data_IF_782563667794
#
_entry.id   IF_782563667794
#
_cell.length_a   1.000
_cell.length_b   1.000
_cell.length_c   1.000
_cell.angle_alpha   90.00
_cell.angle_beta   90.00
_cell.angle_gamma   90.00
#
_symmetry.space_group_name_H-M   'P 1'
#
loop_
_entity.id
_entity.type
_entity.pdbx_description
1 polymer ?
#
# COMPACT_ATOMS: atom_id res chain seq x y z
N UNK A 1 -15.31 15.02 -15.92
CA UNK A 1 -14.73 13.78 -15.32
C UNK A 1 -15.35 13.46 -13.48
N UNK A 2 -15.91 12.15 -13.50
CA UNK A 2 -16.70 11.70 -12.06
C UNK A 2 -15.99 11.25 -11.58
N UNK A 3 -15.59 11.42 -10.39
CA UNK A 3 -14.39 10.51 -9.14
C UNK A 3 -15.08 9.69 -8.72
N UNK A 4 -14.96 8.66 -9.27
CA UNK A 4 -15.83 7.53 -8.21
C UNK A 4 -14.90 6.69 -7.30
N UNK A 5 -15.30 6.86 -6.32
CA UNK A 5 -14.07 6.67 -4.56
C UNK A 5 -14.85 5.18 -4.97
N UNK A 6 -14.17 4.10 -5.07
CA UNK A 6 -14.55 2.60 -4.92
C UNK A 6 -14.16 2.21 -3.39
N UNK A 7 -13.06 2.90 -2.54
CA UNK A 7 -12.91 2.36 -1.45
C UNK A 7 -11.99 3.61 -0.88
N UNK A 8 -12.58 4.40 0.64
CA UNK A 8 -11.77 5.39 1.80
C UNK A 8 -11.40 4.49 2.99
N UNK A 9 -10.40 4.61 3.20
CA UNK A 9 -9.73 4.34 4.96
C UNK A 9 -8.53 5.45 5.61
N UNK A 10 -9.37 5.60 6.90
CA UNK A 10 -8.31 6.73 7.26
C UNK A 10 -6.86 6.02 7.80
N UNK A 11 -6.04 6.82 7.63
CA UNK A 11 -4.42 6.09 7.87
C UNK A 11 -3.75 7.53 7.61
N UNK A 12 -2.37 7.51 8.38
CA UNK A 12 -1.78 8.67 8.49
C UNK A 12 -1.12 8.97 7.03
N UNK A 13 -0.65 9.86 7.08
CA UNK A 13 0.01 10.35 5.51
C UNK A 13 0.84 9.44 5.28
N UNK A 14 0.19 9.14 3.49
CA UNK A 14 0.59 8.56 2.84
C UNK A 14 1.99 8.76 1.67
N UNK A 15 3.14 8.18 2.10
CA UNK A 15 3.84 8.97 1.03
C UNK A 15 4.34 8.00 -0.16
N UNK A 16 3.68 7.31 -0.70
CA UNK A 16 3.27 6.50 -2.01
C UNK A 16 2.31 5.40 -1.81
N UNK A 17 2.34 4.97 -2.77
CA UNK A 17 1.15 3.97 -3.30
C UNK A 17 1.80 3.04 -4.46
N UNK A 18 1.46 1.55 -4.39
CA UNK A 18 2.15 0.80 -5.46
C UNK A 18 1.02 0.06 -6.09
N UNK A 19 0.39 0.08 -7.28
CA UNK A 19 -0.27 -1.10 -7.77
C UNK A 19 0.25 -2.58 -8.18
N UNK A 20 -0.18 -3.42 -7.78
CA UNK A 20 -0.11 -4.60 -8.14
C UNK A 20 -0.76 -5.10 -9.47
N UNK A 21 0.24 -5.21 -10.65
CA UNK A 21 -0.64 -5.47 -11.81
C UNK A 21 -1.21 -7.17 -12.31
N UNK A 22 -1.05 -7.96 -11.52
CA UNK A 22 -1.62 -9.05 -11.55
C UNK A 22 -3.30 -9.40 -10.60
N UNK A 23 -2.84 -8.62 -9.14
CA UNK A 23 -3.98 -8.85 -8.38
C UNK A 23 -4.43 -7.48 -7.97
N UNK A 24 -6.05 -7.91 -7.15
CA UNK A 24 -6.27 -6.39 -7.17
C UNK A 24 -5.90 -5.79 -5.54
N UNK A 25 -4.50 -6.02 -5.81
CA UNK A 25 -3.75 -5.22 -4.57
C UNK A 25 -3.26 -3.91 -5.11
N UNK A 26 -3.21 -3.00 -3.43
CA UNK A 26 -2.37 -1.60 -2.86
C UNK A 26 -1.90 -1.73 -1.91
N UNK A 27 -0.55 -1.63 -2.46
CA UNK A 27 0.03 -1.10 -1.13
C UNK A 27 0.28 0.05 -0.71
N UNK A 28 0.71 0.67 0.31
CA UNK A 28 0.48 2.20 0.93
C UNK A 28 1.06 2.33 2.13
N UNK A 29 2.32 2.94 1.51
CA UNK A 29 3.71 3.66 2.77
C UNK A 29 3.58 4.63 3.18
N UNK A 30 3.11 4.39 4.36
CA UNK A 30 3.00 5.78 5.60
C UNK A 30 4.10 6.38 6.10
N UNK A 31 4.08 7.64 6.52
CA UNK A 31 5.07 8.41 7.53
C UNK A 31 5.49 7.36 8.15
N UNK A 32 4.57 6.81 8.96
CA UNK A 32 5.42 6.16 10.04
C UNK A 32 6.07 4.84 10.27
N UNK A 33 6.50 4.85 8.42
CA UNK A 33 7.44 3.52 8.06
C UNK A 33 6.54 2.04 8.41
N UNK A 34 5.27 2.42 8.13
CA UNK A 34 4.35 1.08 8.17
C UNK A 34 4.42 1.34 6.75
N UNK A 35 3.85 -0.10 6.14
CA UNK A 35 3.67 -0.72 4.54
C UNK A 35 2.19 -1.11 4.89
N UNK A 36 1.02 -0.79 4.28
CA UNK A 36 -0.13 -1.46 4.45
C UNK A 36 -0.37 -2.11 3.28
N UNK A 37 -0.96 -3.37 2.95
CA UNK A 37 -1.14 -3.91 1.88
C UNK A 37 -2.78 -4.11 1.49
N UNK A 38 -3.55 -3.41 0.83
CA UNK A 38 -4.95 -3.39 0.80
C UNK A 38 -5.49 -4.22 -0.68
N UNK A 39 -6.51 -5.27 -0.31
CA UNK A 39 -7.52 -5.57 -1.65
C UNK A 39 -8.23 -4.56 -1.47
N UNK A 40 -8.78 -3.58 -2.90
CA UNK A 40 -9.68 -2.57 -2.99
C UNK A 40 -10.13 -3.27 -4.20
N UNK A 41 -10.78 -4.22 -4.20
CA UNK A 41 -12.13 -5.03 -4.93
C UNK A 41 -13.02 -5.81 -3.49
N UNK A 42 -12.06 -6.02 -2.60
CA UNK A 42 -12.86 -6.43 -0.81
C UNK A 42 -13.16 -5.18 -0.08
N UNK A 43 -12.33 -4.14 0.06
CA UNK A 43 -11.89 -2.63 0.76
C UNK A 43 -11.19 -3.80 2.38
N UNK A 44 -10.57 -4.73 2.09
CA UNK A 44 -10.14 -5.23 3.28
C UNK A 44 -8.51 -4.73 3.66
N UNK A 45 -7.91 -4.75 4.49
CA UNK A 45 -6.72 -4.93 5.08
C UNK A 45 -6.09 -6.16 4.89
N UNK A 46 -4.97 -6.54 4.09
CA UNK A 46 -4.35 -7.62 3.92
C UNK A 46 -3.97 -8.28 4.94
N UNK A 47 -2.89 -7.10 4.87
CA UNK A 47 -1.23 -7.01 5.60
C UNK A 47 -0.54 -5.88 5.97
N UNK A 48 -0.21 -5.46 6.80
CA UNK A 48 0.43 -4.55 7.75
C UNK A 48 1.92 -5.02 8.07
N UNK A 49 2.95 -4.62 7.17
CA UNK A 49 4.10 -4.45 7.73
C UNK A 49 5.01 -3.12 8.29
N UNK A 50 5.33 -3.70 9.55
CA UNK A 50 5.54 -2.75 10.43
C UNK A 50 7.26 -2.88 10.74
N UNK A 51 8.14 -3.39 9.76
CA UNK A 51 9.17 -3.59 9.96
C UNK A 51 10.59 -2.61 9.86
N UNK A 52 9.95 -1.70 8.93
CA UNK A 52 10.99 -0.30 8.95
C UNK A 52 10.76 0.56 10.08
N UNK A 53 11.76 0.44 10.72
CA UNK A 53 12.56 1.96 11.30
C UNK A 53 12.83 2.84 10.89
N UNK A 54 12.22 3.90 10.13
CA UNK A 54 12.60 4.83 9.36
C UNK A 54 11.48 4.94 8.24
N UNK A 55 11.86 6.40 7.44
CA UNK A 55 11.39 6.62 6.17
C UNK A 55 11.31 5.34 5.00
N UNK A 56 10.56 4.66 4.65
CA UNK A 56 10.78 3.62 3.45
C UNK A 56 10.64 4.48 2.15
N UNK A 57 11.24 3.99 1.36
CA UNK A 57 11.41 5.47 0.65
C UNK A 57 11.15 4.86 -0.69
N UNK A 58 10.47 3.80 -1.18
CA UNK A 58 9.88 3.01 -2.10
C UNK A 58 9.29 1.73 -1.94
N UNK A 59 8.33 1.12 -2.76
CA UNK A 59 7.49 -0.05 -2.25
C UNK A 59 7.17 -0.33 -4.29
N UNK A 60 8.09 -1.28 -4.35
CA UNK A 60 7.81 -1.61 -5.60
C UNK A 60 7.35 -3.24 -5.91
N UNK A 61 6.33 -3.19 -5.99
CA UNK A 61 5.48 -4.55 -6.74
C UNK A 61 6.13 -5.41 -7.66
N UNK A 62 7.30 -5.60 -7.52
CA UNK A 62 8.18 -7.01 -8.44
C UNK A 62 7.72 -7.97 -7.84
N UNK A 63 7.41 -9.55 -8.97
CA UNK A 63 6.60 -10.46 -8.86
C UNK A 63 7.34 -11.00 -8.34
N UNK A 64 8.73 -10.66 -7.13
CA UNK A 64 9.33 -11.69 -6.43
C UNK A 64 9.73 -11.57 -5.07
N UNK A 65 8.58 -11.54 -4.38
CA UNK A 65 8.28 -10.77 -3.09
C UNK A 65 9.17 -9.09 -2.75
N UNK A 66 7.99 -8.29 -2.32
CA UNK A 66 8.60 -7.01 -1.66
C UNK A 66 9.50 -6.85 -1.06
N UNK A 67 10.69 -6.30 -2.16
CA UNK A 67 11.87 -5.18 -1.95
C UNK A 67 11.19 -4.49 -1.24
N UNK A 68 10.96 -4.59 -0.05
CA UNK A 68 11.19 -3.13 0.68
C UNK A 68 12.19 -2.35 0.97
N UNK A 69 12.70 -1.36 -0.02
CA UNK A 69 13.43 -0.44 0.39
C UNK A 69 13.32 1.21 0.99
#
# INVERSE_FOLDING_TARGET
MKLLTKFETRSDRVKGTSFHSKWPWILANLHSGVIQLWDYYMGTLINRFDVHDGLVRGVLSTNLASLCI
#
